data_IF_922955366373
#
_entry.id   IF_922955366373
#
_cell.length_a   1.000
_cell.length_b   1.000
_cell.length_c   1.000
_cell.angle_alpha   90.00
_cell.angle_beta   90.00
_cell.angle_gamma   90.00
#
_symmetry.space_group_name_H-M   'P 1'
#
loop_
_entity.id
_entity.type
_entity.pdbx_description
1 polymer ?
#
# COMPACT_ATOMS: atom_id res chain seq x y z
N UNK A 1 23.25 -13.39 -21.87
CA UNK A 1 22.92 -13.84 -20.32
C UNK A 1 21.95 -12.53 -19.79
N UNK A 2 20.60 -13.04 -19.69
CA UNK A 2 19.38 -12.22 -19.41
C UNK A 2 19.60 -11.22 -17.92
N UNK A 3 20.08 -9.88 -18.07
CA UNK A 3 20.17 -9.40 -16.71
C UNK A 3 19.34 -9.48 -15.65
N UNK A 4 18.49 -10.03 -15.04
CA UNK A 4 17.52 -10.23 -13.76
C UNK A 4 17.43 -9.19 -13.66
N UNK A 5 16.03 -8.14 -14.25
CA UNK A 5 15.97 -6.80 -13.42
C UNK A 5 15.64 -7.07 -11.75
N UNK A 6 16.15 -6.59 -10.98
CA UNK A 6 15.73 -6.56 -9.66
C UNK A 6 14.03 -6.34 -9.68
N UNK A 7 13.42 -6.90 -9.56
CA UNK A 7 11.82 -6.18 -9.42
C UNK A 7 11.73 -5.86 -7.87
N UNK A 8 12.03 -4.78 -7.73
CA UNK A 8 11.16 -4.13 -6.92
C UNK A 8 9.83 -4.16 -6.76
N UNK A 9 8.96 -5.52 -6.19
CA UNK A 9 7.61 -5.86 -5.94
C UNK A 9 7.17 -4.72 -5.14
N UNK A 10 5.82 -4.01 -5.80
CA UNK A 10 5.21 -3.11 -4.94
C UNK A 10 4.96 -3.13 -3.25
N UNK A 11 5.53 -2.80 -2.30
CA UNK A 11 4.54 -3.09 -1.01
C UNK A 11 3.25 -3.25 -0.49
N UNK A 12 2.04 -3.51 -1.36
CA UNK A 12 0.69 -3.41 -1.09
C UNK A 12 0.08 -3.02 0.41
N UNK A 13 1.26 -3.53 1.63
CA UNK A 13 0.89 -3.88 3.11
C UNK A 13 0.09 -2.41 3.71
N UNK A 14 1.17 -1.53 3.39
CA UNK A 14 0.57 -0.04 3.93
C UNK A 14 -0.86 0.50 2.93
N UNK A 15 -1.57 -0.06 1.81
CA UNK A 15 -2.48 0.32 1.16
C UNK A 15 -3.69 -0.92 1.42
N UNK A 16 -3.07 -1.97 1.73
CA UNK A 16 -4.25 -3.16 1.99
C UNK A 16 -4.66 -2.44 3.94
N UNK A 17 -4.21 -1.85 4.71
CA UNK A 17 -4.28 -1.33 5.59
C UNK A 17 -5.39 -0.56 5.37
N UNK A 18 -5.17 0.52 4.81
CA UNK A 18 -5.98 1.86 4.59
C UNK A 18 -7.46 1.23 3.90
N UNK A 19 -7.36 0.03 2.94
CA UNK A 19 -8.49 -0.50 2.34
C UNK A 19 -9.76 -1.33 3.73
N UNK A 20 -8.29 -1.86 4.76
CA UNK A 20 -9.08 -1.89 6.07
C UNK A 20 -9.69 -0.90 6.87
N UNK A 21 -9.48 0.20 6.99
CA UNK A 21 -9.56 1.18 7.92
C UNK A 21 -10.85 1.61 7.28
N UNK A 22 -10.74 1.82 6.14
CA UNK A 22 -12.08 2.25 4.91
C UNK A 22 -13.45 1.52 4.92
N UNK A 23 -13.05 0.27 4.85
CA UNK A 23 -14.03 -0.79 5.09
C UNK A 23 -15.01 -1.04 6.68
N UNK A 24 -13.81 -0.97 7.51
CA UNK A 24 -14.58 -1.10 8.89
C UNK A 24 -15.06 0.36 9.35
N UNK A 25 -14.36 1.12 8.87
CA UNK A 25 -15.36 3.16 8.55
C UNK A 25 -16.78 2.61 7.84
N UNK A 26 -16.63 2.11 7.12
CA UNK A 26 -17.77 2.21 6.05
C UNK A 26 -18.98 0.95 6.94
N UNK A 27 -18.73 0.42 8.11
CA UNK A 27 -19.11 -0.81 8.57
C UNK A 27 -19.59 -2.05 7.87
N UNK A 28 -18.77 -2.20 6.87
CA UNK A 28 -18.75 -3.91 6.20
C UNK A 28 -18.29 -4.67 6.74
N UNK A 29 -18.47 -5.78 7.57
CA UNK A 29 -17.62 -7.09 7.29
C UNK A 29 -17.04 -7.60 6.10
N UNK A 30 -16.10 -7.89 5.71
CA UNK A 30 -14.85 -9.33 5.12
C UNK A 30 -16.26 -9.48 3.83
N UNK A 31 -17.34 -10.15 4.44
CA UNK A 31 -17.87 -11.00 3.70
C UNK A 31 -19.14 -9.79 2.94
N UNK A 32 -19.34 -9.45 3.32
CA UNK A 32 -20.16 -8.18 2.79
C UNK A 32 -19.43 -7.35 1.70
N UNK A 33 -18.26 -6.72 1.74
CA UNK A 33 -17.41 -6.82 1.07
C UNK A 33 -17.15 -7.41 -0.33
N UNK A 34 -16.61 -8.27 -0.27
CA UNK A 34 -16.71 -9.55 -1.22
C UNK A 34 -17.86 -9.65 -1.64
N UNK A 35 -18.77 -9.45 -1.58
CA UNK A 35 -19.99 -10.18 -1.92
C UNK A 35 -20.51 -8.70 -3.18
N UNK A 36 -19.99 -7.65 -2.50
CA UNK A 36 -20.05 -5.99 -3.41
C UNK A 36 -19.20 -6.45 -4.40
N UNK A 37 -17.58 -7.04 -4.23
CA UNK A 37 -17.01 -6.37 -5.32
C UNK A 37 -16.46 -8.22 -5.85
N UNK A 38 -17.26 -8.99 -5.69
CA UNK A 38 -17.61 -10.25 -6.30
C UNK A 38 -16.19 -11.38 -5.82
N UNK A 39 -15.56 -11.10 -4.89
CA UNK A 39 -14.22 -11.48 -4.45
C UNK A 39 -15.21 -12.30 -2.70
N UNK A 40 -14.39 -13.37 -2.45
CA UNK A 40 -14.40 -14.31 -0.68
C UNK A 40 -13.54 -13.32 0.01
N UNK A 41 -14.16 -13.91 0.88
CA UNK A 41 -13.74 -12.88 2.11
C UNK A 41 -12.44 -13.16 2.77
N UNK A 42 -12.02 -14.29 2.41
CA UNK A 42 -10.26 -15.17 2.84
C UNK A 42 -9.38 -13.78 1.49
N UNK A 43 -9.99 -13.94 0.22
CA UNK A 43 -9.37 -12.55 -0.49
C UNK A 43 -9.15 -11.22 -0.09
N UNK A 44 -10.01 -10.86 0.56
CA UNK A 44 -10.19 -9.05 1.08
C UNK A 44 -8.95 -9.73 2.43
N UNK A 45 -9.42 -10.32 3.02
CA UNK A 45 -8.75 -10.88 4.51
C UNK A 45 -6.97 -10.57 3.96
N UNK A 46 -6.67 -11.57 2.44
CA UNK A 46 -5.21 -11.56 2.29
C UNK A 46 -5.04 -10.15 1.99
N UNK A 47 -5.84 -9.78 1.45
CA UNK A 47 -5.10 -8.00 0.73
C UNK A 47 -4.76 -6.98 1.98
N UNK A 48 -6.10 -6.90 2.95
CA UNK A 48 -6.14 -6.34 4.10
C UNK A 48 -4.70 -6.81 4.97
N UNK A 49 -4.49 -7.94 5.45
CA UNK A 49 -4.11 -8.32 6.59
C UNK A 49 -2.16 -8.44 6.16
N UNK A 50 -1.91 -9.31 5.13
CA UNK A 50 -0.32 -9.29 4.57
C UNK A 50 0.17 -9.24 3.36
N UNK A 51 -1.22 -7.53 2.61
CA UNK A 51 -0.77 -7.09 1.48
C UNK A 51 -0.62 -8.26 0.27
N UNK A 52 -1.76 -9.14 0.29
CA UNK A 52 -1.22 -9.68 -1.32
C UNK A 52 -2.08 -8.74 -2.10
N UNK A 53 -1.26 -8.94 -3.68
CA UNK A 53 -1.52 -8.04 -4.90
C UNK A 53 -2.97 -8.86 -5.12
N UNK A 54 -3.96 -7.45 -5.22
CA UNK A 54 -5.07 -7.94 -5.85
C UNK A 54 -4.86 -7.69 -7.45
N UNK A 55 -6.01 -8.40 -8.09
CA UNK A 55 -5.86 -7.54 -9.79
C UNK A 55 -5.94 -6.27 -9.65
N UNK A 56 -6.07 -5.79 -10.96
CA UNK A 56 -6.14 -4.23 -11.22
C UNK A 56 -7.97 -3.47 -11.01
N UNK A 57 -8.70 -4.70 -11.30
CA UNK A 57 -9.78 -4.75 -11.29
C UNK A 57 -10.56 -4.58 -10.01
N UNK A 58 -10.10 -5.30 -8.98
CA UNK A 58 -10.66 -5.88 -8.04
C UNK A 58 -9.76 -4.41 -6.84
N UNK A 59 -8.39 -4.28 -7.24
CA UNK A 59 -7.60 -2.56 -6.70
C UNK A 59 -8.75 -1.92 -6.87
N UNK A 60 -9.17 -1.32 -8.40
CA UNK A 60 -9.71 -0.25 -8.98
C UNK A 60 -11.33 0.33 -8.12
N UNK A 61 -11.40 -1.35 -7.51
CA UNK A 61 -13.36 -1.47 -7.64
C UNK A 61 -12.87 -1.40 -5.68
N UNK A 62 -12.03 -1.16 -5.00
CA UNK A 62 -11.44 -1.37 -3.50
C UNK A 62 -11.40 0.32 -3.58
N UNK A 63 -10.77 0.91 -4.17
CA UNK A 63 -9.76 2.26 -4.12
C UNK A 63 -11.03 3.21 -4.44
N UNK A 64 -12.05 3.19 -5.55
CA UNK A 64 -12.67 4.08 -5.80
C UNK A 64 -14.02 3.29 -4.87
N UNK A 65 -14.62 2.43 -4.53
CA UNK A 65 -15.45 2.37 -3.51
C UNK A 65 -15.35 3.00 -2.37
N UNK A 66 -14.25 2.99 -1.73
CA UNK A 66 -13.66 3.65 -0.61
C UNK A 66 -13.33 5.27 -0.78
N UNK A 67 -13.11 5.56 -1.68
CA UNK A 67 -12.66 7.16 -1.96
C UNK A 67 -11.09 7.17 -1.06
N UNK A 68 -10.61 6.04 -1.44
CA UNK A 68 -8.96 6.49 -1.07
C UNK A 68 -8.36 6.87 -2.18
N UNK A 69 -6.85 7.71 -1.83
CA UNK A 69 -6.60 7.93 -2.39
C UNK A 69 -5.01 7.80 -2.53
N UNK A 70 -4.30 6.87 -3.89
CA UNK A 70 -3.42 6.21 -4.05
C UNK A 70 -2.28 6.87 -3.98
N UNK A 71 -2.08 8.14 -4.74
CA UNK A 71 -1.11 8.96 -5.08
C UNK A 71 0.14 9.21 -4.06
N UNK A 72 -0.49 8.85 -2.42
CA UNK A 72 0.24 8.71 -1.31
C UNK A 72 1.45 7.32 -1.14
N UNK A 73 0.81 6.65 -1.41
CA UNK A 73 1.36 5.29 -1.41
C UNK A 73 2.46 4.87 -2.87
N UNK A 74 2.12 5.65 -4.47
CA UNK A 74 2.84 5.32 -5.13
C UNK A 74 3.87 6.57 -5.68
N UNK A 75 3.72 7.60 -5.25
CA UNK A 75 4.49 9.07 -4.86
C UNK A 75 4.96 9.04 -3.46
N UNK A 76 5.39 8.55 -2.24
CA UNK A 76 5.58 8.33 -1.35
C UNK A 76 6.74 9.85 -1.38
N UNK A 77 6.62 10.86 -0.69
CA UNK A 77 7.14 12.05 -0.46
C UNK A 77 8.56 11.20 -0.27
N UNK A 78 9.76 12.19 -1.12
CA UNK A 78 10.83 11.60 -1.31
C UNK A 78 11.25 12.02 0.19
N UNK A 79 11.98 10.72 1.17
CA UNK A 79 12.50 10.81 2.62
C UNK A 79 13.74 11.83 2.00
N UNK A 80 13.50 12.94 2.54
CA UNK A 80 14.65 13.92 2.28
C UNK A 80 15.69 13.51 3.49
N UNK A 81 16.58 12.28 3.32
CA UNK A 81 17.58 12.03 4.00
C UNK A 81 18.22 13.19 4.42
N UNK A 82 17.95 13.71 5.37
CA UNK A 82 18.59 14.04 6.65
C UNK A 82 19.71 13.64 6.38
N UNK A 83 20.94 13.35 5.55
CA UNK A 83 22.30 13.74 6.00
C UNK A 83 22.91 15.19 6.69
N UNK A 84 22.08 15.50 7.94
CA UNK A 84 22.67 15.82 8.99
C UNK A 84 23.94 15.45 8.99
N UNK A 85 25.13 15.89 8.30
CA UNK A 85 26.72 15.62 8.68
C UNK A 85 26.39 16.75 9.42
N UNK A 86 26.77 16.38 10.12
CA UNK A 86 27.01 17.29 12.04
C UNK A 86 28.30 17.99 11.30
N UNK A 87 27.98 19.15 12.04
CA UNK A 87 29.28 20.53 11.62
C UNK A 87 30.64 20.18 12.27
N UNK A 88 30.54 19.35 12.66
CA UNK A 88 31.75 18.95 13.90
C UNK A 88 33.14 18.63 13.19
N UNK A 89 33.02 18.23 11.82
CA UNK A 89 34.63 17.66 11.87
C UNK A 89 35.00 19.06 10.77
N UNK A 90 34.87 20.37 10.98
CA UNK A 90 36.01 21.03 10.50
C UNK A 90 36.50 22.22 11.51
N UNK A 91 37.53 21.12 12.10
CA UNK A 91 38.51 21.76 12.76
C UNK A 91 39.51 20.45 12.86
N UNK A 92 40.60 20.36 11.75
CA UNK A 92 42.12 19.82 12.19
C UNK A 92 42.57 19.98 10.72
N UNK A 93 43.96 20.85 10.73
CA UNK A 93 45.03 21.31 10.12
C UNK A 93 44.61 22.59 9.23
#
# INVERSE_FOLDING_TARGET
MRKTKETHTFDFRPLGLAIREAREKAGLSRNDLGDKVFYGERHIADIENVGSHPSFQLFHDLVTMFNISVDKYFYPAEKVAKKHSSPSDRNLS
#
